data_IF_200610844621
#
_entry.id   IF_200610844621
#
_cell.length_a   1.000
_cell.length_b   1.000
_cell.length_c   1.000
_cell.angle_alpha   90.00
_cell.angle_beta   90.00
_cell.angle_gamma   90.00
#
_symmetry.space_group_name_H-M   'P 1'
#
loop_
_entity.id
_entity.type
_entity.pdbx_description
1 polymer ?
#
# COMPACT_ATOMS: atom_id res chain seq x y z
N UNK A 1 89.09 36.83 -28.15
CA UNK A 1 87.98 37.03 -27.83
C UNK A 1 86.57 36.49 -28.26
N UNK A 2 85.81 35.90 -27.34
CA UNK A 2 84.88 34.94 -27.64
C UNK A 2 83.75 35.15 -26.90
N UNK A 3 82.43 36.26 -27.40
CA UNK A 3 81.35 36.20 -26.41
C UNK A 3 80.48 34.52 -26.50
N UNK A 4 80.22 34.16 -25.45
CA UNK A 4 79.28 32.93 -25.60
C UNK A 4 77.75 33.54 -25.09
N UNK A 5 76.43 33.96 -25.83
CA UNK A 5 75.47 33.95 -25.91
C UNK A 5 74.87 33.09 -25.08
N UNK A 6 74.04 32.88 -23.61
CA UNK A 6 73.55 32.15 -23.16
C UNK A 6 72.02 31.90 -23.70
N UNK A 7 71.75 30.97 -23.98
CA UNK A 7 69.92 31.39 -24.57
C UNK A 7 69.30 30.73 -23.24
N UNK A 8 68.25 31.36 -23.08
CA UNK A 8 67.94 30.87 -21.92
C UNK A 8 66.36 30.34 -22.07
N UNK A 9 66.08 29.24 -21.96
CA UNK A 9 64.58 28.19 -22.66
C UNK A 9 63.98 28.25 -21.63
N UNK A 10 62.18 29.37 -21.41
CA UNK A 10 61.81 29.42 -20.73
C UNK A 10 60.35 28.27 -20.82
N UNK A 11 60.67 27.11 -20.18
CA UNK A 11 59.72 26.25 -20.20
C UNK A 11 58.82 26.61 -19.61
N UNK A 12 56.86 26.59 -20.20
CA UNK A 12 56.29 27.63 -20.32
C UNK A 12 55.37 26.10 -20.05
N UNK A 13 55.14 25.22 -18.42
CA UNK A 13 54.29 24.29 -17.79
C UNK A 13 52.95 24.88 -17.47
N UNK A 14 52.07 24.04 -18.75
CA UNK A 14 50.57 24.87 -18.11
C UNK A 14 50.14 23.26 -17.40
N UNK A 15 49.55 24.04 -15.94
CA UNK A 15 48.93 23.52 -15.14
C UNK A 15 47.27 23.58 -15.64
N UNK A 16 47.36 22.10 -16.40
CA UNK A 16 46.07 21.66 -16.26
C UNK A 16 45.24 21.58 -14.93
N UNK A 17 44.79 22.61 -14.49
CA UNK A 17 43.78 22.85 -13.23
C UNK A 17 42.43 21.90 -13.73
N UNK A 18 42.61 20.57 -13.73
CA UNK A 18 41.14 19.67 -13.40
C UNK A 18 40.25 20.24 -13.03
N UNK A 19 39.48 20.95 -13.31
CA UNK A 19 38.11 21.24 -12.47
C UNK A 19 37.48 19.33 -12.13
N UNK A 20 37.83 18.83 -11.29
CA UNK A 20 37.11 18.11 -10.52
C UNK A 20 35.68 17.92 -10.43
N UNK A 21 34.72 18.46 -10.88
CA UNK A 21 33.19 18.28 -10.89
C UNK A 21 33.30 17.61 -9.24
N UNK A 22 33.40 18.07 -8.30
CA UNK A 22 32.64 17.23 -6.91
C UNK A 22 31.39 17.43 -7.19
N UNK A 23 31.20 16.04 -7.13
CA UNK A 23 29.47 15.21 -7.89
C UNK A 23 29.82 15.85 -6.04
N UNK A 24 27.78 16.57 -5.78
CA UNK A 24 27.23 16.95 -4.96
C UNK A 24 27.37 15.61 -3.41
N UNK A 25 28.00 16.24 -2.45
CA UNK A 25 28.71 15.56 -1.31
C UNK A 25 27.22 15.70 -0.72
N UNK A 26 25.96 14.28 -0.95
CA UNK A 26 24.90 14.02 -0.13
C UNK A 26 25.63 14.73 1.53
N UNK A 27 24.79 15.46 2.57
CA UNK A 27 25.33 15.41 3.66
C UNK A 27 25.33 14.51 4.10
N UNK A 28 26.50 13.66 4.95
CA UNK A 28 26.92 12.58 5.40
C UNK A 28 25.40 12.17 6.45
N UNK A 29 24.53 11.73 6.12
CA UNK A 29 23.47 10.77 6.82
C UNK A 29 22.55 11.78 6.34
N UNK A 30 21.99 12.11 5.44
CA UNK A 30 20.57 12.53 4.88
C UNK A 30 20.11 10.99 3.65
N UNK A 31 18.78 10.47 4.44
CA UNK A 31 18.35 9.83 3.81
C UNK A 31 17.40 10.13 2.40
N UNK A 32 17.55 9.60 1.54
CA UNK A 32 17.10 9.94 0.25
C UNK A 32 16.22 8.72 -0.35
N UNK A 33 14.61 8.80 -0.47
CA UNK A 33 14.13 7.94 -0.64
C UNK A 33 12.97 7.98 -1.75
N UNK A 34 12.28 7.38 -2.67
CA UNK A 34 11.86 7.41 -3.45
C UNK A 34 10.44 6.94 -2.92
N UNK A 35 8.88 7.55 -3.12
CA UNK A 35 8.00 7.47 -3.06
C UNK A 35 7.23 6.43 -4.77
N UNK A 36 5.64 6.31 -4.18
CA UNK A 36 5.35 5.27 -5.18
C UNK A 36 4.56 6.66 -6.30
N UNK A 37 5.05 8.11 -6.03
CA UNK A 37 4.48 8.88 -7.16
C UNK A 37 5.64 9.20 -7.96
N UNK A 38 6.89 8.67 -7.50
CA UNK A 38 8.18 8.14 -7.99
C UNK A 38 9.01 9.93 -7.75
N UNK A 39 8.16 10.56 -6.94
CA UNK A 39 8.55 11.87 -6.35
C UNK A 39 10.01 11.36 -4.84
N UNK A 40 10.93 12.37 -4.89
CA UNK A 40 12.15 12.28 -4.10
C UNK A 40 12.02 13.04 -2.70
N UNK A 41 12.11 11.93 -2.12
CA UNK A 41 12.12 12.86 -0.23
C UNK A 41 13.64 12.16 0.03
N UNK A 42 14.17 13.67 0.75
CA UNK A 42 15.12 14.03 1.03
C UNK A 42 15.10 14.45 3.09
N UNK A 43 15.17 12.99 3.50
CA UNK A 43 14.75 13.75 5.09
C UNK A 43 16.56 13.55 5.90
N UNK A 44 17.02 14.99 6.54
CA UNK A 44 18.45 15.08 6.99
C UNK A 44 19.11 14.03 8.14
N UNK A 45 17.77 13.72 8.72
CA UNK A 45 17.56 12.84 10.14
C UNK A 45 16.57 11.52 10.18
N UNK A 46 16.53 10.28 10.24
CA UNK A 46 15.60 9.64 11.06
C UNK A 46 14.54 10.46 11.73
N UNK A 47 13.33 10.85 10.84
CA UNK A 47 12.27 11.02 11.72
C UNK A 47 11.59 10.39 13.05
N UNK A 48 11.31 11.60 13.80
CA UNK A 48 11.43 11.40 15.25
C UNK A 48 9.41 11.61 15.54
N UNK A 49 9.12 12.63 14.40
CA UNK A 49 7.84 13.04 14.78
C UNK A 49 6.82 12.75 13.38
N UNK A 50 6.12 11.65 13.18
CA UNK A 50 5.66 11.24 11.96
C UNK A 50 3.85 11.24 12.19
N UNK A 51 3.04 12.05 10.97
CA UNK A 51 1.82 11.55 11.29
C UNK A 51 1.49 10.67 10.00
N UNK A 52 0.65 9.64 10.05
CA UNK A 52 -0.14 8.72 8.83
C UNK A 52 -1.73 9.18 9.16
N UNK A 53 -2.16 9.53 7.81
CA UNK A 53 -3.33 9.71 7.40
C UNK A 53 -3.93 8.56 6.14
N UNK A 54 -3.93 7.57 6.79
CA UNK A 54 -3.95 6.13 6.68
C UNK A 54 -3.55 4.74 7.45
N UNK A 55 -4.83 4.28 7.26
CA UNK A 55 -4.64 2.84 8.28
C UNK A 55 -3.87 1.91 8.27
N UNK A 56 -3.35 1.76 7.02
CA UNK A 56 -2.36 0.31 6.41
C UNK A 56 -1.21 1.35 6.86
N UNK A 57 -0.93 2.44 6.63
CA UNK A 57 0.53 3.20 6.93
C UNK A 57 0.44 3.08 8.37
N UNK A 58 -0.51 3.53 8.86
CA UNK A 58 -0.24 3.32 10.91
C UNK A 58 0.17 2.16 11.12
N UNK A 59 -0.76 0.81 10.64
CA UNK A 59 -0.22 -0.60 10.49
C UNK A 59 1.16 -0.53 10.61
N UNK A 60 1.47 -0.07 9.47
CA UNK A 60 2.94 -0.91 8.85
C UNK A 60 4.18 -0.46 9.79
N UNK A 61 3.55 1.07 10.37
CA UNK A 61 4.67 1.97 11.38
C UNK A 61 4.70 1.22 12.64
N UNK A 62 3.73 0.62 13.21
CA UNK A 62 3.42 -0.33 14.32
C UNK A 62 4.14 -1.28 13.71
N UNK A 63 4.05 -2.16 12.48
CA UNK A 63 4.76 -2.81 12.35
C UNK A 63 6.14 -3.44 12.61
N UNK A 64 7.02 -2.27 11.71
CA UNK A 64 8.65 -1.60 12.15
C UNK A 64 8.73 -1.53 13.14
N UNK A 65 7.78 -1.13 14.37
CA UNK A 65 8.61 -1.05 16.13
C UNK A 65 8.65 0.48 16.01
N UNK A 66 7.93 1.10 15.26
CA UNK A 66 8.22 2.95 15.71
C UNK A 66 7.28 3.63 15.28
N UNK A 67 5.77 2.88 15.85
CA UNK A 67 4.62 3.31 16.70
C UNK A 67 4.76 4.11 17.65
N UNK A 68 6.04 4.77 18.69
CA UNK A 68 5.74 5.75 18.91
C UNK A 68 6.20 6.95 18.42
N UNK A 69 6.36 6.67 17.47
CA UNK A 69 6.86 8.13 16.92
C UNK A 69 5.63 8.98 15.95
N UNK A 70 4.60 7.73 16.17
CA UNK A 70 3.19 8.59 15.91
C UNK A 70 2.65 9.91 16.16
N UNK A 71 2.65 10.18 16.23
CA UNK A 71 1.92 12.32 16.27
C UNK A 71 0.92 12.54 16.86
N UNK A 72 0.16 11.96 15.40
CA UNK A 72 -0.99 12.13 14.73
C UNK A 72 -1.67 10.74 13.80
N UNK A 73 -2.44 10.32 13.51
CA UNK A 73 -3.32 9.76 12.82
C UNK A 73 -4.75 10.21 12.39
N UNK A 74 -5.76 9.49 11.69
CA UNK A 74 -6.80 9.50 10.96
C UNK A 74 -8.13 8.83 11.99
N UNK A 75 -9.04 9.32 12.08
CA UNK A 75 -10.09 8.78 12.76
C UNK A 75 -10.29 7.04 12.58
N UNK A 76 -10.21 6.75 11.29
CA UNK A 76 -9.72 5.37 10.92
C UNK A 76 -8.81 4.44 11.30
N UNK A 77 -7.72 5.00 11.72
CA UNK A 77 -6.49 4.06 12.13
C UNK A 77 -6.68 4.00 13.69
N UNK A 78 -7.51 2.25 13.85
CA UNK A 78 -8.39 1.71 14.98
C UNK A 78 -7.01 0.44 15.03
N UNK A 79 -6.18 -0.03 14.33
CA UNK A 79 -5.52 -0.97 14.27
C UNK A 79 -3.68 -0.67 14.52
N UNK A 80 -3.10 -0.79 15.51
CA UNK A 80 -3.14 -1.89 16.81
C UNK A 80 -3.89 -0.84 17.85
N UNK A 81 -4.60 -1.81 18.59
CA UNK A 81 -5.18 -0.97 20.10
C UNK A 81 -4.21 0.47 20.60
N UNK A 82 -3.41 0.57 20.34
CA UNK A 82 -2.17 1.69 20.38
C UNK A 82 -2.63 2.85 20.09
N UNK A 83 -2.92 2.91 18.36
CA UNK A 83 -3.90 3.84 17.37
C UNK A 83 -4.48 4.01 17.73
N UNK A 84 -5.55 3.63 18.17
CA UNK A 84 -7.04 4.82 18.67
C UNK A 84 -6.50 5.79 19.65
N UNK A 85 -5.39 5.55 20.70
CA UNK A 85 -4.71 6.33 21.53
C UNK A 85 -4.08 7.95 21.30
N UNK A 86 -3.46 7.75 19.83
CA UNK A 86 -2.68 8.47 18.58
C UNK A 86 -3.98 9.72 18.83
N UNK A 87 -3.60 11.30 18.89
CA UNK A 87 -3.88 12.14 18.48
C UNK A 87 -4.52 12.12 16.99
N UNK A 88 -5.94 12.72 16.88
CA UNK A 88 -6.82 12.27 15.90
C UNK A 88 -6.35 13.77 14.80
N UNK A 89 -5.90 14.22 13.97
CA UNK A 89 -5.92 14.52 12.57
C UNK A 89 -6.63 14.92 11.00
N UNK A 90 -8.23 14.36 11.83
CA UNK A 90 -9.17 14.21 10.58
C UNK A 90 -9.49 12.91 10.28
N UNK A 91 -9.85 12.81 9.14
CA UNK A 91 -10.28 11.47 8.68
C UNK A 91 -9.33 11.07 7.12
N UNK A 92 -9.46 10.34 6.59
CA UNK A 92 -8.97 10.32 4.75
C UNK A 92 -9.33 11.45 3.98
N UNK A 93 -10.37 11.92 4.11
CA UNK A 93 -11.40 12.98 2.81
C UNK A 93 -11.05 14.54 3.94
N UNK A 94 -11.28 14.48 5.07
CA UNK A 94 -11.41 16.02 5.94
C UNK A 94 -10.21 15.91 6.79
N UNK A 95 -9.34 17.10 6.00
CA UNK A 95 -7.74 16.72 7.45
C UNK A 95 -8.12 18.31 7.73
N UNK A 96 -7.55 18.47 9.02
CA UNK A 96 -7.24 18.89 10.33
C UNK A 96 -5.97 19.68 10.10
N UNK A 97 -5.63 20.35 9.55
CA UNK A 97 -4.08 21.16 8.58
C UNK A 97 -3.70 22.04 9.90
N UNK A 98 -4.47 22.53 10.76
CA UNK A 98 -4.34 23.46 12.05
C UNK A 98 -3.72 22.42 13.10
N UNK A 99 -4.12 21.17 13.35
CA UNK A 99 -3.46 20.14 14.09
C UNK A 99 -2.16 19.92 13.47
N UNK A 100 -2.42 19.32 12.16
CA UNK A 100 -1.08 18.83 12.07
C UNK A 100 0.01 20.08 11.92
N UNK A 101 -0.12 21.31 11.78
CA UNK A 101 0.70 22.49 12.48
C UNK A 101 1.10 22.37 13.37
N UNK A 102 0.26 21.98 14.15
CA UNK A 102 0.71 21.82 16.11
C UNK A 102 0.93 21.02 16.32
N UNK A 103 1.37 19.90 15.82
CA UNK A 103 2.12 18.85 15.71
C UNK A 103 3.51 18.49 15.65
N UNK A 104 3.88 19.60 14.60
CA UNK A 104 5.00 20.07 13.74
C UNK A 104 5.54 18.52 13.72
N UNK A 105 4.88 17.77 12.55
CA UNK A 105 5.98 15.88 12.08
C UNK A 105 6.86 16.71 11.25
N UNK A 106 8.03 15.65 11.14
CA UNK A 106 8.86 15.63 10.30
C UNK A 106 8.55 15.18 9.16
N UNK A 107 7.53 14.42 8.74
CA UNK A 107 7.20 13.62 8.03
C UNK A 107 5.46 13.12 8.29
N UNK A 108 5.08 12.83 6.85
CA UNK A 108 3.64 12.95 6.63
C UNK A 108 3.67 11.52 5.75
N UNK A 109 2.84 10.81 5.96
CA UNK A 109 2.55 9.37 5.23
C UNK A 109 1.07 9.48 4.58
N UNK A 110 0.97 9.63 3.68
CA UNK A 110 -0.49 9.12 2.89
C UNK A 110 -0.69 8.27 1.65
N UNK A 111 -1.48 7.69 1.43
CA UNK A 111 -1.79 6.82 0.20
C UNK A 111 -2.98 7.42 -1.04
N UNK A 112 -2.51 6.66 -2.31
CA UNK A 112 -3.10 7.10 -2.97
C UNK A 112 -4.74 6.77 -3.18
N UNK A 113 -4.96 5.49 -2.67
CA UNK A 113 -6.73 4.88 -2.57
C UNK A 113 -6.93 5.76 -1.22
N UNK A 114 -6.61 6.12 -0.55
CA UNK A 114 -7.44 6.98 0.88
C UNK A 114 -7.45 8.41 0.77
N UNK A 115 -6.57 9.01 0.29
CA UNK A 115 -6.39 10.15 0.70
C UNK A 115 -6.54 11.03 -0.90
N UNK A 116 -7.09 12.40 -0.65
CA UNK A 116 -7.56 13.01 -2.54
C UNK A 116 -5.88 13.58 -2.35
N UNK A 117 -5.92 14.00 -3.67
CA UNK A 117 -4.61 14.44 -4.64
C UNK A 117 -4.38 15.97 -3.85
N UNK A 118 -5.55 16.74 -3.64
CA UNK A 118 -5.60 17.99 -3.46
C UNK A 118 -5.07 17.89 -2.01
N UNK A 119 -5.53 16.87 -1.12
CA UNK A 119 -5.12 17.16 0.10
C UNK A 119 -3.05 16.82 0.59
N UNK A 120 -2.80 15.79 -0.76
CA UNK A 120 -1.46 15.81 -1.03
C UNK A 120 -1.00 17.35 -1.05
N UNK A 121 -1.05 18.10 -2.46
CA UNK A 121 -0.66 19.20 -2.66
C UNK A 121 -0.78 20.32 -1.99
N UNK A 122 -1.54 20.12 -0.74
CA UNK A 122 -1.87 21.79 0.01
C UNK A 122 -0.83 20.97 1.29
N UNK A 123 -0.74 19.70 1.90
CA UNK A 123 0.52 19.26 2.89
C UNK A 123 1.78 20.11 2.17
N UNK A 124 1.93 19.70 0.71
CA UNK A 124 3.39 20.15 -0.22
C UNK A 124 3.79 21.70 0.16
N UNK A 125 2.46 22.04 -0.13
CA UNK A 125 2.31 23.68 -0.08
C UNK A 125 2.42 24.14 0.98
N UNK A 126 2.47 23.94 2.43
CA UNK A 126 2.69 24.08 3.67
C UNK A 126 3.85 23.76 4.05
N UNK A 127 4.42 23.23 3.06
CA UNK A 127 6.33 22.76 3.27
C UNK A 127 6.54 21.86 4.30
N UNK A 128 5.61 20.70 4.32
CA UNK A 128 6.13 19.56 4.70
C UNK A 128 6.37 18.31 3.91
N UNK A 129 7.06 17.63 4.21
CA UNK A 129 7.64 16.49 3.51
C UNK A 129 6.54 14.90 3.86
N UNK A 130 5.83 14.67 2.71
CA UNK A 130 5.34 13.65 2.30
C UNK A 130 5.67 12.27 1.76
N UNK A 131 5.42 11.32 2.17
CA UNK A 131 5.41 10.02 1.56
C UNK A 131 3.96 9.42 1.54
N UNK A 132 4.14 9.15 -0.21
CA UNK A 132 3.18 8.75 -0.86
C UNK A 132 3.32 7.17 -1.24
N UNK A 133 2.45 6.16 -0.42
CA UNK A 133 2.17 4.89 -0.66
C UNK A 133 1.05 4.86 -1.63
N UNK A 134 1.08 3.37 -2.51
CA UNK A 134 0.74 2.55 -3.43
C UNK A 134 0.57 1.29 -3.36
N UNK A 135 0.40 0.29 -3.07
CA UNK A 135 0.69 -0.47 -3.21
C UNK A 135 -0.59 -1.80 -3.42
N UNK A 136 -0.57 -1.90 -4.88
CA UNK A 136 -1.36 -2.58 -5.64
C UNK A 136 -1.58 -4.54 -5.25
N UNK A 137 -0.59 -4.34 -4.43
CA UNK A 137 -0.29 -6.27 -4.78
C UNK A 137 0.65 -6.85 -3.11
N UNK A 138 1.13 -7.81 -2.84
CA UNK A 138 1.52 -7.87 -1.95
C UNK A 138 3.40 -7.69 -2.05
N UNK A 139 3.83 -7.55 -3.63
CA UNK A 139 4.40 -6.49 -3.53
C UNK A 139 5.39 -5.44 -3.26
N UNK A 140 4.04 -4.32 -4.04
CA UNK A 140 3.97 -3.06 -2.99
C UNK A 140 3.79 -2.58 -1.87
N UNK A 141 3.46 -3.52 -1.04
CA UNK A 141 2.90 -4.07 0.21
C UNK A 141 4.57 -3.99 0.76
N UNK A 142 5.35 -5.09 0.37
CA UNK A 142 7.07 -5.54 0.97
C UNK A 142 7.74 -4.15 0.48
N UNK A 143 7.70 -3.27 -0.67
CA UNK A 143 8.56 -2.63 -0.92
C UNK A 143 8.34 -1.76 -0.25
N UNK A 144 6.63 -0.90 -0.08
CA UNK A 144 6.63 0.10 1.31
C UNK A 144 7.32 -0.23 2.80
N UNK A 145 7.06 -1.10 2.99
CA UNK A 145 7.85 -2.02 4.27
C UNK A 145 8.92 -1.56 4.27
N UNK A 146 9.62 -1.83 3.27
CA UNK A 146 11.00 -2.01 3.21
C UNK A 146 11.67 -0.74 3.19
N UNK A 147 10.67 0.30 2.37
CA UNK A 147 11.17 1.94 2.31
C UNK A 147 11.15 2.52 3.88
N UNK A 148 10.06 1.98 4.45
CA UNK A 148 9.67 2.31 6.00
C UNK A 148 10.94 1.31 7.00
N UNK A 149 11.83 1.09 6.43
CA UNK A 149 12.78 0.00 6.83
C UNK A 149 14.03 1.38 6.87
N UNK A 150 14.13 2.18 5.80
CA UNK A 150 15.41 2.89 5.35
C UNK A 150 15.32 3.92 6.35
N UNK A 151 13.91 4.48 5.99
CA UNK A 151 13.05 5.77 6.69
C UNK A 151 13.76 5.78 8.02
N UNK A 152 13.31 4.55 8.95
CA UNK A 152 13.38 4.74 9.91
C UNK A 152 14.92 3.85 10.82
N UNK A 153 15.80 3.57 9.60
CA UNK A 153 16.87 2.79 10.00
C UNK A 153 16.35 1.57 10.59
N UNK A 154 15.42 0.83 10.47
CA UNK A 154 15.18 -0.56 10.39
C UNK A 154 15.31 -1.92 9.37
N UNK A 155 16.06 -1.54 8.27
CA UNK A 155 16.55 -2.69 7.04
C UNK A 155 16.37 -3.78 7.52
N UNK A 156 17.36 -4.19 8.55
CA UNK A 156 17.08 -6.00 8.99
C UNK A 156 16.26 -6.09 9.59
N UNK A 157 15.63 -5.14 10.57
CA UNK A 157 14.70 -5.87 10.65
C UNK A 157 13.38 -6.02 10.08
N UNK A 158 12.71 -5.01 8.98
CA UNK A 158 12.13 -4.85 7.54
C UNK A 158 12.47 -6.58 7.24
N UNK A 159 13.50 -6.65 7.06
CA UNK A 159 14.07 -8.04 5.35
C UNK A 159 13.53 -8.97 6.58
N UNK A 160 13.71 -9.14 8.01
CA UNK A 160 13.63 -10.20 8.58
C UNK A 160 11.67 -10.46 8.66
N UNK A 161 10.76 -9.23 8.88
CA UNK A 161 9.42 -9.47 9.11
C UNK A 161 9.32 -9.55 7.22
N UNK A 162 9.96 -9.36 6.32
CA UNK A 162 9.87 -9.50 4.76
C UNK A 162 9.58 -10.66 4.42
N UNK A 163 10.52 -11.70 5.17
CA UNK A 163 11.36 -12.71 4.63
C UNK A 163 10.25 -14.01 5.52
N UNK A 164 9.58 -13.60 6.88
CA UNK A 164 8.40 -14.16 6.84
C UNK A 164 7.22 -13.90 6.32
N UNK A 165 7.12 -13.10 5.87
CA UNK A 165 5.59 -12.79 5.07
C UNK A 165 5.85 -12.96 3.84
N UNK A 166 6.82 -13.75 3.26
CA UNK A 166 7.49 -14.52 1.97
C UNK A 166 7.04 -16.15 2.29
N UNK A 167 7.85 -16.47 3.05
CA UNK A 167 7.45 -17.86 3.71
C UNK A 167 5.85 -18.69 3.47
N UNK A 168 4.76 -17.35 4.84
CA UNK A 168 3.56 -17.79 4.54
C UNK A 168 2.75 -17.86 3.36
N UNK A 169 3.16 -16.50 2.43
CA UNK A 169 2.63 -16.31 1.05
C UNK A 169 2.59 -17.68 0.62
N UNK A 170 3.87 -18.08 0.36
CA UNK A 170 4.57 -19.37 -0.19
C UNK A 170 3.63 -20.21 0.19
N UNK A 171 3.57 -20.27 1.51
CA UNK A 171 3.10 -22.11 1.60
C UNK A 171 1.28 -21.84 1.08
N UNK A 172 0.63 -20.95 1.38
CA UNK A 172 -0.38 -20.19 1.16
C UNK A 172 -1.37 -20.66 -0.45
N UNK A 173 -0.40 -19.68 -1.01
CA UNK A 173 -0.18 -20.03 -2.84
C UNK A 173 0.38 -21.16 -3.48
N UNK A 174 1.06 -22.34 -2.71
CA UNK A 174 1.23 -23.47 -3.17
C UNK A 174 0.14 -24.43 -2.49
N UNK A 175 -0.32 -24.24 -1.86
CA UNK A 175 -1.62 -24.92 -1.32
C UNK A 175 -2.87 -24.62 -2.39
N UNK A 176 -2.81 -23.36 -2.96
CA UNK A 176 -3.92 -22.69 -3.62
C UNK A 176 -4.06 -23.38 -5.39
N UNK A 177 -2.79 -23.54 -5.82
CA UNK A 177 -2.37 -24.42 -6.75
C UNK A 177 -3.07 -25.45 -7.11
N UNK A 178 -3.05 -26.11 -6.15
CA UNK A 178 -3.82 -27.50 -5.66
C UNK A 178 -4.95 -27.57 -5.99
N UNK A 179 -6.15 -26.34 -6.26
CA UNK A 179 -7.20 -26.10 -6.55
C UNK A 179 -8.00 -25.68 -8.16
N UNK A 180 -8.74 -25.84 -9.14
CA UNK A 180 -8.62 -25.52 -10.58
C UNK A 180 -9.50 -24.28 -9.77
N UNK A 181 -9.12 -22.93 -10.95
CA UNK A 181 -9.61 -21.45 -10.80
C UNK A 181 -10.67 -21.67 -10.58
N UNK A 182 -11.83 -20.71 -9.61
CA UNK A 182 -12.38 -20.32 -9.82
C UNK A 182 -12.68 -18.88 -9.70
N UNK A 183 -14.04 -18.37 -10.96
CA UNK A 183 -14.33 -16.84 -11.08
C UNK A 183 -14.98 -16.34 -9.79
N UNK A 184 -14.45 -14.96 -9.08
CA UNK A 184 -15.01 -14.19 -8.04
C UNK A 184 -15.75 -12.60 -8.84
N UNK A 185 -16.47 -12.34 -8.25
CA UNK A 185 -16.60 -10.76 -7.98
C UNK A 185 -15.95 -9.71 -6.40
N UNK A 186 -15.53 -8.83 -6.70
CA UNK A 186 -15.53 -8.39 -5.27
C UNK A 186 -16.28 -6.89 -5.42
N UNK A 187 -17.44 -6.81 -4.08
CA UNK A 187 -18.68 -6.13 -5.12
C UNK A 187 -18.05 -4.51 -4.03
N UNK A 188 -17.82 -3.36 -4.35
CA UNK A 188 -17.14 -2.55 -3.57
C UNK A 188 -18.71 -1.57 -3.13
N UNK A 189 -19.58 -1.78 -4.25
CA UNK A 189 -20.93 -0.95 -3.90
C UNK A 189 -22.29 -1.40 -4.71
N UNK A 190 -23.14 -2.04 -4.32
CA UNK A 190 -24.25 -2.17 -4.93
C UNK A 190 -24.75 -1.05 -5.64
N UNK A 191 -25.15 0.29 -5.05
CA UNK A 191 -25.94 1.03 -6.44
C UNK A 191 -24.47 2.36 -6.50
N UNK A 192 -24.33 2.36 -7.65
CA UNK A 192 -24.13 1.58 -8.61
C UNK A 192 -23.77 -0.10 -8.16
N UNK A 193 -23.64 -0.33 -8.80
CA UNK A 193 -23.07 -2.03 -8.81
C UNK A 193 -21.59 -1.79 -9.65
N UNK A 194 -20.54 -1.56 -8.40
CA UNK A 194 -19.32 -0.99 -8.48
C UNK A 194 -18.31 -2.69 -7.93
N UNK A 195 -17.25 -2.97 -9.35
CA UNK A 195 -16.30 -3.95 -8.56
C UNK A 195 -15.04 -3.69 -8.56
N UNK A 196 -14.62 -3.92 -7.48
CA UNK A 196 -12.96 -3.80 -7.79
C UNK A 196 -12.15 -4.23 -9.11
N UNK A 197 -11.61 -3.61 -10.03
CA UNK A 197 -11.00 -3.90 -11.40
C UNK A 197 -9.28 -4.46 -11.03
N UNK A 198 -9.18 -4.89 -12.38
CA UNK A 198 -7.56 -5.78 -11.98
C UNK A 198 -6.50 -4.61 -11.26
N UNK A 199 -6.82 -2.88 -11.42
CA UNK A 199 -5.28 -2.22 -11.07
C UNK A 199 -5.39 -2.10 -9.41
N UNK A 200 -6.27 -2.98 -8.75
CA UNK A 200 -6.66 -2.79 -7.25
C UNK A 200 -6.07 -3.61 -6.51
N UNK A 201 -5.44 -3.43 -5.15
CA UNK A 201 -5.20 -4.35 -4.25
C UNK A 201 -5.77 -5.35 -3.36
N UNK A 202 -7.40 -4.99 -4.00
CA UNK A 202 -8.37 -5.99 -3.92
C UNK A 202 -7.98 -7.17 -4.87
N UNK A 203 -7.69 -7.23 -6.06
CA UNK A 203 -7.53 -8.29 -7.08
C UNK A 203 -6.39 -8.84 -6.87
N UNK A 204 -4.97 -8.19 -6.52
CA UNK A 204 -4.09 -8.34 -5.61
C UNK A 204 -4.54 -9.85 -4.77
N UNK A 205 -5.26 -9.58 -3.90
CA UNK A 205 -5.70 -10.93 -3.11
C UNK A 205 -6.46 -11.57 -3.76
N UNK A 206 -7.26 -11.43 -4.36
CA UNK A 206 -7.87 -12.47 -5.28
C UNK A 206 -6.91 -13.46 -6.02
N UNK A 207 -6.04 -12.49 -6.83
CA UNK A 207 -5.77 -13.54 -7.35
C UNK A 207 -4.64 -14.64 -7.12
N UNK A 208 -3.87 -14.25 -5.93
CA UNK A 208 -3.07 -14.99 -4.73
C UNK A 208 -3.25 -15.83 -4.22
N UNK A 209 -5.24 -15.96 -4.12
CA UNK A 209 -6.03 -16.80 -3.39
C UNK A 209 -6.43 -17.93 -4.83
N UNK A 210 -5.93 -17.70 -6.28
CA UNK A 210 -6.19 -18.70 -7.33
C UNK A 210 -7.83 -17.76 -7.67
N UNK A 211 -8.37 -16.71 -7.33
CA UNK A 211 -9.42 -16.16 -7.82
C UNK A 211 -9.22 -15.58 -9.15
N UNK A 212 -9.91 -15.71 -10.44
CA UNK A 212 -10.48 -15.16 -11.54
C UNK A 212 -11.51 -14.17 -11.60
N UNK A 213 -11.04 -12.82 -11.30
CA UNK A 213 -12.02 -11.34 -11.19
C UNK A 213 -12.19 -11.38 -12.11
N UNK A 214 -13.78 -11.34 -12.42
CA UNK A 214 -14.85 -11.22 -13.21
C UNK A 214 -14.60 -9.78 -14.07
N UNK A 215 -13.68 -9.03 -12.94
CA UNK A 215 -13.56 -7.35 -13.55
C UNK A 215 -12.01 -7.04 -13.74
N UNK A 216 -11.31 -8.25 -13.98
CA UNK A 216 -9.82 -8.41 -14.19
C UNK A 216 -9.43 -7.64 -15.46
N UNK A 217 -9.93 -7.81 -16.71
CA UNK A 217 -10.57 -7.26 -18.08
C UNK A 217 -10.35 -5.44 -17.75
N UNK A 218 -10.96 -5.01 -17.00
CA UNK A 218 -11.33 -3.93 -17.18
C UNK A 218 -10.00 -2.78 -16.92
N UNK A 219 -10.14 -1.72 -18.20
CA UNK A 219 -8.99 -0.49 -17.49
C UNK A 219 -9.10 0.11 -16.44
N UNK A 220 -10.25 0.14 -15.52
CA UNK A 220 -10.59 1.17 -14.88
C UNK A 220 -10.83 0.20 -13.28
N UNK A 221 -9.91 1.44 -12.16
CA UNK A 221 -9.92 0.39 -10.42
C UNK A 221 -10.86 -0.04 -10.54
N UNK A 222 -12.29 0.48 -10.28
CA UNK A 222 -13.75 0.88 -10.00
C UNK A 222 -14.67 0.54 -11.05
N UNK A 223 -14.96 -0.46 -12.18
CA UNK A 223 -15.42 -0.47 -12.44
C UNK A 223 -17.03 -0.43 -13.07
N UNK A 224 -18.31 0.16 -13.40
CA UNK A 224 -19.53 0.14 -12.93
C UNK A 224 -19.87 -0.97 -13.69
N UNK A 225 -20.47 -1.83 -13.60
CA UNK A 225 -21.46 -3.30 -14.20
C UNK A 225 -22.90 -2.90 -14.22
N UNK A 226 -23.69 -3.11 -15.26
CA UNK A 226 -24.91 -3.58 -15.14
C UNK A 226 -25.48 -5.27 -14.71
N UNK A 227 -26.83 -5.01 -14.23
CA UNK A 227 -27.00 -6.85 -13.68
C UNK A 227 -27.25 -7.56 -14.26
N UNK A 228 -26.82 -7.48 -15.80
CA UNK A 228 -27.43 -8.21 -16.83
C UNK A 228 -25.91 -8.29 -17.07
N UNK A 229 -24.89 -8.15 -17.22
CA UNK A 229 -23.84 -8.12 -17.27
C UNK A 229 -22.98 -9.24 -16.09
N UNK A 230 -23.45 -9.03 -14.89
CA UNK A 230 -23.42 -9.69 -13.71
C UNK A 230 -23.92 -11.29 -14.43
N UNK A 231 -25.32 -10.87 -14.29
CA UNK A 231 -25.60 -12.62 -14.76
C UNK A 231 -25.24 -13.10 -15.34
N UNK A 232 -24.41 -13.01 -16.79
CA UNK A 232 -23.59 -13.37 -17.96
C UNK A 232 -22.77 -13.70 -17.57
N UNK A 233 -21.58 -12.73 -16.83
CA UNK A 233 -20.79 -13.68 -16.12
C UNK A 233 -20.56 -14.75 -15.10
N UNK A 234 -21.96 -14.43 -14.55
CA UNK A 234 -22.46 -15.72 -13.73
C UNK A 234 -21.28 -16.15 -12.98
N UNK A 235 -20.43 -15.28 -11.93
CA UNK A 235 -19.26 -15.81 -10.68
C UNK A 235 -19.69 -17.22 -10.10
N UNK A 236 -18.66 -17.69 -9.60
CA UNK A 236 -18.50 -18.72 -8.62
C UNK A 236 -18.46 -18.19 -7.12
N UNK A 237 -17.90 -17.63 -7.23
CA UNK A 237 -18.09 -16.29 -5.61
C UNK A 237 -18.36 -14.84 -5.46
N UNK A 238 -18.77 -14.37 -4.92
CA UNK A 238 -19.36 -12.88 -4.15
C UNK A 238 -18.70 -12.54 -3.24
N UNK A 239 -17.88 -11.43 -3.12
CA UNK A 239 -16.98 -11.37 -1.95
C UNK A 239 -17.58 -9.82 -1.67
N UNK A 240 -17.71 -9.85 -0.66
CA UNK A 240 -18.29 -8.32 -0.09
C UNK A 240 -18.12 -7.92 1.44
N UNK A 241 -17.55 -6.73 1.50
CA UNK A 241 -17.69 -6.13 2.72
C UNK A 241 -19.11 -6.11 3.53
N UNK A 242 -18.66 -6.27 5.06
CA UNK A 242 -19.87 -5.87 5.92
C UNK A 242 -19.25 -7.00 7.73
N UNK A 243 -20.15 -6.97 8.45
CA UNK A 243 -20.16 -7.16 9.72
C UNK A 243 -20.19 -8.19 10.07
N UNK A 244 -21.55 -8.94 9.15
CA UNK A 244 -21.73 -10.23 9.87
C UNK A 244 -22.34 -10.71 8.04
N UNK A 245 -22.69 -12.32 8.68
CA UNK A 245 -23.40 -12.85 7.39
C UNK A 245 -24.22 -12.80 6.68
N UNK A 246 -25.08 -12.28 7.37
CA UNK A 246 -26.54 -11.72 7.60
C UNK A 246 -26.59 -10.77 6.28
N UNK A 247 -25.51 -9.91 6.34
CA UNK A 247 -24.92 -8.96 4.68
C UNK A 247 -25.57 -8.92 3.66
N UNK A 248 -25.17 -10.83 3.57
CA UNK A 248 -25.11 -11.38 2.00
C UNK A 248 -26.93 -11.12 1.74
N UNK A 249 -27.67 -11.35 2.64
CA UNK A 249 -29.20 -11.51 1.67
C UNK A 249 -29.29 -10.16 1.38
N UNK A 250 -28.62 -8.70 1.71
CA UNK A 250 -28.90 -7.39 1.39
C UNK A 250 -28.65 -7.34 -0.84
N UNK A 251 -27.49 -8.71 -0.81
CA UNK A 251 -27.91 -8.56 -2.58
C UNK A 251 -28.98 -9.26 -3.24
N UNK A 252 -29.80 -10.56 -3.11
CA UNK A 252 -30.70 -10.65 -3.32
C UNK A 252 -32.47 -9.43 -2.67
N UNK A 253 -31.95 -8.61 -2.18
CA UNK A 253 -33.04 -8.02 -1.35
C UNK A 253 -32.61 -6.75 -2.79
N UNK A 254 -31.91 -6.46 -3.49
CA UNK A 254 -31.39 -5.43 -4.31
C UNK A 254 -31.50 -5.72 -5.61
N UNK A 255 -31.17 -7.17 -5.56
CA UNK A 255 -31.26 -7.49 -7.24
C UNK A 255 -32.09 -9.18 -7.11
N UNK A 256 -33.29 -9.19 -7.18
CA UNK A 256 -34.23 -10.52 -7.14
C UNK A 256 -33.56 -11.47 -7.86
N UNK A 257 -33.27 -11.23 -9.19
CA UNK A 257 -32.57 -11.79 -10.07
C UNK A 257 -31.30 -12.66 -9.71
N UNK A 258 -30.50 -11.87 -9.06
CA UNK A 258 -29.07 -12.80 -8.61
C UNK A 258 -29.16 -13.71 -7.68
N UNK A 259 -30.32 -13.78 -7.41
CA UNK A 259 -31.14 -15.16 -6.68
C UNK A 259 -30.29 -16.82 -7.84
N UNK A 260 -30.62 -16.45 -9.13
CA UNK A 260 -30.06 -17.21 -9.96
C UNK A 260 -28.29 -17.28 -10.39
N UNK A 261 -27.68 -16.65 -9.86
CA UNK A 261 -26.08 -16.82 -9.73
C UNK A 261 -25.62 -18.05 -9.58
N UNK A 262 -24.57 -18.54 -9.87
CA UNK A 262 -24.10 -19.86 -9.04
C UNK A 262 -23.50 -19.63 -7.48
N UNK A 263 -23.25 -18.08 -7.11
CA UNK A 263 -22.28 -17.87 -6.25
C UNK A 263 -23.66 -17.54 -5.29
N UNK A 264 -24.95 -17.62 -5.65
CA UNK A 264 -26.09 -17.49 -4.56
C UNK A 264 -26.68 -19.14 -4.62
N UNK A 265 -26.85 -19.72 -5.37
CA UNK A 265 -27.43 -20.89 -5.23
C UNK A 265 -26.16 -21.66 -4.27
N UNK A 266 -25.47 -21.39 -4.48
CA UNK A 266 -24.10 -22.42 -4.22
C UNK A 266 -23.90 -21.83 -2.42
N UNK A 267 -24.51 -20.82 -2.15
CA UNK A 267 -23.74 -20.18 -0.79
C UNK A 267 -22.56 -19.44 -0.51
N UNK A 268 -21.64 -19.60 -1.74
CA UNK A 268 -20.68 -18.66 -1.84
C UNK A 268 -20.72 -17.52 -1.71
N UNK A 269 -21.16 -16.25 -1.22
CA UNK A 269 -21.40 -15.35 -0.76
C UNK A 269 -20.27 -14.79 0.67
N UNK A 270 -19.33 -14.82 0.36
CA UNK A 270 -18.33 -14.89 1.47
C UNK A 270 -18.39 -13.01 1.68
N UNK A 271 -18.64 -12.87 3.15
CA UNK A 271 -18.68 -11.31 3.95
C UNK A 271 -17.15 -11.68 4.72
N UNK A 272 -16.57 -10.25 4.34
CA UNK A 272 -15.39 -9.75 4.74
C UNK A 272 -15.16 -8.27 5.33
N UNK A 273 -14.15 -8.57 6.29
CA UNK A 273 -14.17 -7.66 7.15
C UNK A 273 -13.14 -6.41 6.70
N UNK A 274 -13.67 -5.23 6.52
CA UNK A 274 -13.31 -4.34 5.48
C UNK A 274 -12.00 -3.57 5.74
N UNK A 275 -11.80 -4.01 7.64
CA UNK A 275 -10.23 -3.63 8.25
C UNK A 275 -9.34 -4.17 7.90
N UNK A 276 -9.70 -5.19 7.38
CA UNK A 276 -8.25 -6.31 6.98
C UNK A 276 -8.47 -6.67 5.56
N UNK A 277 -9.78 -6.52 4.52
CA UNK A 277 -9.42 -6.68 3.22
C UNK A 277 -9.36 -5.28 2.23
N UNK A 278 -9.75 -4.03 2.87
CA UNK A 278 -8.91 -3.02 1.92
C UNK A 278 -8.42 -2.14 2.67
N UNK A 279 -7.33 -2.54 3.65
CA UNK A 279 -5.78 -2.19 3.83
C UNK A 279 -4.62 -3.00 3.44
N UNK A 280 -4.01 -2.68 2.21
CA UNK A 280 -2.75 -3.06 1.65
C UNK A 280 -1.60 -2.49 2.74
N UNK A 281 -1.54 -3.67 3.95
CA UNK A 281 -0.69 -3.25 4.78
C UNK A 281 -0.18 -4.68 5.50
N UNK A 282 0.55 -4.81 7.11
CA UNK A 282 1.24 -6.03 7.26
C UNK A 282 0.15 -6.96 7.51
N UNK A 283 -0.93 -6.85 7.84
CA UNK A 283 -2.22 -8.07 7.54
C UNK A 283 -2.19 -9.19 6.29
N UNK A 284 -1.83 -8.22 5.50
CA UNK A 284 -2.19 -8.94 4.13
C UNK A 284 -1.94 -10.34 4.19
N UNK A 285 -1.04 -11.42 4.80
CA UNK A 285 -0.92 -12.39 4.74
C UNK A 285 -2.28 -13.28 5.91
N UNK A 286 -2.56 -12.59 6.68
CA UNK A 286 -3.77 -13.01 7.56
C UNK A 286 -4.96 -12.75 6.39
N UNK A 287 -5.31 -11.94 6.03
CA UNK A 287 -6.67 -11.84 4.81
C UNK A 287 -6.16 -12.91 3.88
N UNK A 288 -5.41 -13.18 3.59
CA UNK A 288 -5.15 -14.13 2.78
C UNK A 288 -5.40 -15.52 3.04
N UNK A 289 -4.77 -16.14 4.16
CA UNK A 289 -4.95 -17.16 4.71
C UNK A 289 -6.71 -17.12 5.30
N UNK A 290 -7.38 -16.07 5.37
CA UNK A 290 -8.69 -15.73 5.76
C UNK A 290 -9.37 -16.33 4.63
N UNK A 291 -9.20 -15.78 3.53
CA UNK A 291 -9.78 -15.83 2.08
C UNK A 291 -9.65 -17.36 2.08
N UNK A 292 -8.63 -18.20 1.78
CA UNK A 292 -8.24 -19.36 1.53
C UNK A 292 -8.78 -20.70 2.23
N UNK A 293 -9.27 -20.03 3.67
CA UNK A 293 -9.96 -20.76 4.25
C UNK A 293 -11.17 -20.91 3.97
N UNK A 294 -12.02 -19.88 3.82
CA UNK A 294 -13.44 -19.30 3.47
C UNK A 294 -13.82 -19.97 2.05
N UNK A 295 -12.57 -19.93 1.20
CA UNK A 295 -13.25 -20.84 -0.11
C UNK A 295 -12.60 -22.35 0.03
N UNK A 296 -11.43 -22.68 0.71
CA UNK A 296 -11.33 -24.37 1.25
C UNK A 296 -11.74 -24.44 2.72
N UNK A 297 -13.05 -24.52 2.75
CA UNK A 297 -13.14 -25.09 4.53
C UNK A 297 -12.84 -25.98 5.50
N UNK A 298 -12.34 -26.95 4.60
CA UNK A 298 -12.07 -28.40 5.25
C UNK A 298 -10.41 -28.43 4.72
N UNK A 299 -9.89 -27.08 4.52
CA UNK A 299 -8.25 -27.43 4.51
C UNK A 299 -7.68 -26.15 5.42
N UNK A 300 -6.22 -26.85 5.67
CA UNK A 300 -5.66 -25.55 6.80
C UNK A 300 -4.23 -25.90 5.97
N UNK A 301 -4.19 -24.67 5.44
CA UNK A 301 -3.14 -24.18 4.95
C UNK A 301 -1.49 -24.05 5.76
N UNK A 302 -1.16 -25.47 6.66
CA UNK A 302 -0.50 -25.03 7.64
C UNK A 302 0.25 -25.92 8.70
N UNK A 303 -0.47 -27.25 8.20
CA UNK A 303 -0.13 -28.47 8.58
C UNK A 303 0.71 -29.01 8.13
#
# INVERSE_FOLDING_TARGET
>A
MCKLRFFLLFLLTLTFISCNREGAKNPSGSIIIKDDLNDTISLPLVPRRVISLAPNMTEMIFAIGEGKKLVGNTLYCNYPEAAKKITKVGDMLSIDYEKILSLKPDLIFITVEGNAKDSYEKLVKLGFKVFVSNPRNFDGIKKTFSDLGKIFGKQAHAKNIISEWDKHYNIITGEVKKYPPQTAMFLIGLSPIMLAGKNTFINGLMTSDGLINIAGDSPFNYPIYSREEILKKNPDYILMTGTSEKDSKKLTQAYKEWKFLKAIKNGNVIVVDPDLYLRPGPRFIDALENLFRKIHPHQNPGH
#
